data_IF_083699736414
#
_entry.id   IF_083699736414
#
_cell.length_a   1.000
_cell.length_b   1.000
_cell.length_c   1.000
_cell.angle_alpha   90.00
_cell.angle_beta   90.00
_cell.angle_gamma   90.00
#
_symmetry.space_group_name_H-M   'P 1'
#
loop_
_entity.id
_entity.type
_entity.pdbx_description
1 polymer ?
#
# COMPACT_ATOMS: atom_id res chain seq x y z
N UNK A 1 6.04 1.16 0.56
CA UNK A 1 6.51 0.47 1.75
C UNK A 1 7.31 -0.75 1.00
N UNK A 2 8.13 -1.44 1.02
CA UNK A 2 9.01 -2.14 0.32
C UNK A 2 9.31 -3.52 1.35
N UNK A 3 8.74 -4.88 1.05
CA UNK A 3 9.06 -5.64 1.91
C UNK A 3 9.44 -7.06 1.32
N UNK A 4 10.15 -7.99 1.79
CA UNK A 4 11.56 -8.96 1.45
C UNK A 4 10.26 -10.27 0.55
N UNK A 5 9.52 -10.29 1.10
CA UNK A 5 8.15 -11.12 1.13
C UNK A 5 7.50 -10.54 0.05
N UNK A 6 7.45 -9.62 -0.15
CA UNK A 6 6.44 -8.97 -1.38
C UNK A 6 7.23 -8.35 -2.49
N UNK A 7 8.14 -9.20 -2.89
CA UNK A 7 9.50 -9.05 -4.12
C UNK A 7 8.39 -9.83 -5.50
N UNK A 8 9.39 -8.89 -6.97
CA UNK A 8 9.19 -10.22 -7.75
C UNK A 8 10.53 -10.77 -8.06
N UNK A 9 10.52 -12.05 -8.65
CA UNK A 9 11.67 -12.53 -8.75
C UNK A 9 13.62 -11.90 -9.13
N UNK A 10 12.97 -10.74 -9.35
CA UNK A 10 14.15 -9.81 -9.59
C UNK A 10 14.35 -8.97 -9.00
N UNK A 11 13.71 -8.98 -7.35
CA UNK A 11 14.32 -8.13 -6.47
C UNK A 11 13.15 -6.61 -6.18
N UNK A 12 12.62 -6.12 -7.43
CA UNK A 12 11.50 -5.24 -7.14
C UNK A 12 10.67 -5.37 -6.49
N UNK A 13 9.98 -4.33 -5.82
CA UNK A 13 8.83 -4.17 -5.37
C UNK A 13 7.28 -4.52 -6.06
N UNK A 14 6.50 -5.51 -5.43
CA UNK A 14 5.82 -6.26 -6.05
C UNK A 14 4.69 -5.42 -5.84
N UNK A 15 3.55 -4.56 -6.13
CA UNK A 15 2.44 -4.01 -5.95
C UNK A 15 1.04 -4.66 -6.19
N UNK A 16 0.51 -4.45 -5.06
CA UNK A 16 -1.06 -5.36 -5.31
C UNK A 16 -1.74 -4.20 -4.69
N UNK A 17 -2.67 -3.58 -6.32
CA UNK A 17 -3.40 -2.57 -5.93
C UNK A 17 -4.91 -3.35 -5.63
N UNK A 18 -5.07 -3.81 -5.52
CA UNK A 18 -6.46 -5.42 -5.60
C UNK A 18 -6.69 -5.15 -4.02
N UNK A 19 -5.79 -5.22 -3.21
CA UNK A 19 -5.90 -5.64 -1.71
C UNK A 19 -5.57 -3.93 -1.50
N UNK A 20 -4.48 -3.43 -1.60
CA UNK A 20 -3.73 -2.69 -0.91
C UNK A 20 -3.65 -1.03 -1.86
N UNK A 21 -4.39 -0.78 -2.34
CA UNK A 21 -5.00 0.64 -2.97
C UNK A 21 -5.48 1.57 -1.73
N UNK A 22 -5.27 1.96 -1.15
CA UNK A 22 -5.82 2.98 -0.15
C UNK A 22 -4.60 3.64 0.49
N UNK A 23 -4.91 4.82 1.52
CA UNK A 23 -4.16 5.40 2.26
C UNK A 23 -4.56 4.83 3.83
N UNK A 24 -3.53 5.07 4.80
CA UNK A 24 -3.68 4.29 6.18
C UNK A 24 -3.34 5.36 6.90
N UNK A 25 -3.81 5.59 8.10
CA UNK A 25 -3.54 6.51 9.17
C UNK A 25 -3.86 5.43 10.57
N UNK A 26 -2.87 5.64 11.26
CA UNK A 26 -2.87 4.87 13.01
C UNK A 26 -3.57 5.98 14.13
N UNK A 27 -4.59 5.89 14.27
CA UNK A 27 -4.97 6.97 15.88
C UNK A 27 -4.98 6.06 16.48
N UNK A 28 -3.86 7.10 17.96
CA UNK A 28 -3.63 6.59 19.17
C UNK A 28 -4.73 6.95 19.97
N UNK A 29 -5.97 6.37 20.30
CA UNK A 29 -6.97 6.03 21.40
C UNK A 29 -6.46 6.16 23.03
N UNK A 30 -5.41 6.20 23.17
CA UNK A 30 -4.49 6.19 24.39
C UNK A 30 -4.67 4.81 25.23
N UNK A 31 -3.75 4.55 26.15
CA UNK A 31 -3.81 2.79 26.66
C UNK A 31 -2.92 1.86 25.82
N UNK A 32 -1.83 2.13 24.80
CA UNK A 32 -1.49 1.31 23.94
C UNK A 32 -2.32 0.42 22.67
N UNK A 33 -4.23 1.08 22.94
CA UNK A 33 -4.53 1.04 21.64
C UNK A 33 -4.65 2.01 20.52
N UNK A 34 -4.57 1.33 19.63
CA UNK A 34 -4.75 1.95 18.30
C UNK A 34 -5.62 1.21 17.30
N UNK A 35 -6.15 2.52 16.41
CA UNK A 35 -7.04 2.15 15.71
C UNK A 35 -6.58 2.80 14.29
N UNK A 36 -6.36 1.10 13.19
CA UNK A 36 -6.59 1.83 11.39
C UNK A 36 -7.22 2.36 10.67
N UNK A 37 -7.64 3.73 10.45
CA UNK A 37 -8.50 4.33 9.70
C UNK A 37 -7.93 4.18 8.16
N UNK A 38 -8.59 3.27 7.05
CA UNK A 38 -8.45 3.26 5.91
C UNK A 38 -9.39 4.04 5.20
N UNK A 39 -8.68 3.97 4.05
CA UNK A 39 -9.66 5.31 2.96
C UNK A 39 -8.72 4.58 1.05
N UNK A 40 -10.15 4.24 0.78
CA UNK A 40 -9.81 3.66 -0.72
C UNK A 40 -9.52 4.40 -1.81
N UNK A 41 -8.47 4.58 -2.28
CA UNK A 41 -8.09 5.36 -3.25
C UNK A 41 -8.89 4.78 -5.07
N UNK A 42 -9.80 5.48 -5.68
CA UNK A 42 -9.97 5.46 -6.66
C UNK A 42 -9.54 6.34 -7.82
N UNK A 43 -8.89 5.54 -8.43
CA UNK A 43 -7.89 6.42 -9.56
C UNK A 43 -8.95 5.81 -11.51
N UNK A 44 -9.61 7.05 -11.20
CA UNK A 44 -10.69 7.28 -12.36
C UNK A 44 -10.34 7.74 -13.73
N UNK A 45 -9.49 8.75 -13.88
CA UNK A 45 -8.44 9.42 -14.30
C UNK A 45 -7.16 8.63 -15.27
N UNK A 46 -6.38 7.78 -14.58
CA UNK A 46 -5.43 7.94 -14.95
C UNK A 46 -5.50 6.19 -14.20
N UNK A 47 -4.98 4.93 -15.41
CA UNK A 47 -4.60 3.98 -15.02
C UNK A 47 -3.43 3.77 -14.40
N UNK A 48 -3.72 2.87 -12.99
CA UNK A 48 -2.02 2.75 -11.74
C UNK A 48 -2.09 1.69 -12.60
N UNK A 49 -0.54 2.31 -13.03
CA UNK A 49 1.02 1.17 -13.47
C UNK A 49 2.00 0.82 -12.66
N UNK A 50 2.24 0.00 -12.04
CA UNK A 50 3.91 -0.43 -11.37
C UNK A 50 4.96 0.30 -12.65
N UNK A 51 5.83 1.02 -11.74
CA UNK A 51 6.84 1.19 -12.19
C UNK A 51 8.14 0.38 -12.22
N UNK A 52 9.05 0.25 -13.07
CA UNK A 52 9.66 -0.92 -13.31
C UNK A 52 11.21 0.05 -13.69
N UNK A 53 12.62 -0.08 -13.16
CA UNK A 53 14.14 0.99 -13.10
C UNK A 53 14.84 -0.21 -13.80
N UNK A 54 14.21 -1.36 -14.50
CA UNK A 54 15.00 -1.77 -15.75
C UNK A 54 14.72 -0.49 -16.97
#
# INVERSE_FOLDING_TARGET
HFREEYQTSEGEAQRDDANYSYVAAWENKGNGQFELHKEILEFKAIKVAQRSYK
#
